data_IF_148758468432
#
_entry.id   IF_148758468432
#
_cell.length_a   1.000
_cell.length_b   1.000
_cell.length_c   1.000
_cell.angle_alpha   90.00
_cell.angle_beta   90.00
_cell.angle_gamma   90.00
#
_symmetry.space_group_name_H-M   'P 1'
#
loop_
_entity.id
_entity.type
_entity.pdbx_description
1 polymer ?
#
# COMPACT_ATOMS: atom_id res chain seq x y z
N UNK A 1 10.41 6.97 -3.77
CA UNK A 1 11.10 5.67 -4.06
C UNK A 1 11.65 5.23 -5.23
N UNK A 2 12.52 4.78 -5.73
CA UNK A 2 12.51 4.26 -7.47
C UNK A 2 11.35 3.21 -8.04
N UNK A 3 11.01 3.87 -9.33
CA UNK A 3 10.49 3.27 -10.10
C UNK A 3 10.27 1.57 -10.03
N UNK A 4 11.45 0.75 -9.72
CA UNK A 4 11.50 -0.35 -9.42
C UNK A 4 11.31 -0.92 -8.49
N UNK A 5 11.39 -0.06 -7.61
CA UNK A 5 11.12 -0.53 -6.07
C UNK A 5 9.63 -0.34 -5.70
N UNK A 6 9.06 0.56 -6.27
CA UNK A 6 7.58 0.22 -6.01
C UNK A 6 6.68 -0.76 -6.56
N UNK A 7 7.29 -1.12 -8.37
CA UNK A 7 7.07 -2.17 -8.70
C UNK A 7 6.82 -3.61 -8.04
N UNK A 8 8.09 -3.65 -7.04
CA UNK A 8 8.60 -4.47 -5.66
C UNK A 8 7.40 -4.72 -5.02
N UNK A 9 7.37 -3.41 -4.43
CA UNK A 9 6.70 -3.23 -3.12
C UNK A 9 5.26 -4.02 -3.68
N UNK A 10 4.99 -3.11 -4.23
CA UNK A 10 3.13 -3.42 -5.25
C UNK A 10 2.97 -4.71 -5.40
N UNK A 11 4.14 -5.76 -5.68
CA UNK A 11 3.91 -7.08 -5.98
C UNK A 11 3.58 -7.63 -4.49
N UNK A 12 4.78 -7.42 -3.78
CA UNK A 12 4.91 -8.04 -2.22
C UNK A 12 3.20 -7.49 -2.00
N UNK A 13 2.70 -6.37 -1.97
CA UNK A 13 1.42 -6.11 -1.03
C UNK A 13 0.49 -6.88 -1.50
N UNK A 14 0.39 -6.92 -3.14
CA UNK A 14 -0.50 -7.66 -3.73
C UNK A 14 -1.02 -9.54 -3.36
N UNK A 15 0.62 -9.71 -3.78
CA UNK A 15 0.93 -11.15 -3.01
C UNK A 15 0.14 -11.10 -1.10
N UNK A 16 0.35 -10.41 -0.85
CA UNK A 16 -0.15 -10.25 0.65
C UNK A 16 -1.59 -10.53 0.47
N UNK A 17 -2.53 -9.31 -0.38
CA UNK A 17 -3.60 -9.21 -0.24
C UNK A 17 -4.43 -10.15 -0.57
N UNK A 18 -4.13 -10.83 -1.66
CA UNK A 18 -4.17 -12.22 -2.32
C UNK A 18 -4.43 -13.34 -1.29
N UNK A 19 -3.30 -13.52 -0.71
CA UNK A 19 -3.32 -14.77 0.23
C UNK A 19 -4.46 -14.50 1.74
N UNK A 20 -4.47 -13.26 2.06
CA UNK A 20 -5.55 -12.28 2.80
C UNK A 20 -7.15 -12.94 2.57
N UNK A 21 -7.32 -12.69 1.33
CA UNK A 21 -8.70 -13.12 0.28
C UNK A 21 -8.97 -14.13 0.56
N UNK A 22 -7.94 -15.16 0.29
CA UNK A 22 -7.79 -16.85 0.52
C UNK A 22 -8.03 -17.43 1.89
N UNK A 23 -8.30 -16.99 2.47
CA UNK A 23 -8.45 -16.77 3.65
C UNK A 23 -10.28 -16.73 3.93
N UNK A 24 -10.54 -18.38 4.55
CA UNK A 24 -11.43 -18.56 5.14
C UNK A 24 -12.86 -17.27 6.12
N UNK A 25 -13.59 -16.83 5.65
CA UNK A 25 -13.92 -14.82 6.62
C UNK A 25 -14.20 -15.99 7.90
N UNK A 26 -14.87 -16.89 8.21
CA UNK A 26 -14.74 -17.54 9.21
C UNK A 26 -13.86 -17.23 10.38
N UNK A 27 -12.97 -17.49 9.85
CA UNK A 27 -11.54 -17.47 10.67
C UNK A 27 -11.19 -15.91 10.61
N UNK A 28 -11.97 -14.56 10.43
CA UNK A 28 -11.68 -13.64 10.79
C UNK A 28 -12.30 -13.27 12.10
N UNK A 29 -11.43 -12.65 13.06
CA UNK A 29 -12.14 -12.87 14.30
C UNK A 29 -12.36 -10.97 14.46
N UNK A 30 -11.47 -10.45 14.04
CA UNK A 30 -12.12 -8.84 14.19
C UNK A 30 -13.61 -7.98 13.09
N UNK A 31 -14.07 -7.35 13.35
CA UNK A 31 -14.82 -6.68 12.76
C UNK A 31 -14.07 -5.80 11.47
N UNK A 32 -12.73 -5.31 12.06
CA UNK A 32 -12.02 -4.99 11.03
C UNK A 32 -11.27 -5.59 9.75
N UNK A 33 -10.83 -7.30 9.82
CA UNK A 33 -10.75 -7.98 9.11
C UNK A 33 -11.37 -8.31 8.13
N UNK A 34 -12.72 -8.40 8.95
CA UNK A 34 -13.95 -9.11 7.98
C UNK A 34 -14.12 -7.83 6.71
N UNK A 35 -14.38 -6.81 7.34
CA UNK A 35 -14.15 -5.25 6.54
C UNK A 35 -13.26 -5.79 5.52
N UNK A 36 -12.35 -5.64 6.01
CA UNK A 36 -10.98 -5.72 5.37
C UNK A 36 -10.83 -6.59 3.78
N UNK A 37 -11.39 -7.79 4.69
CA UNK A 37 -11.26 -8.59 3.35
C UNK A 37 -12.71 -8.38 2.27
N UNK A 38 -13.63 -8.12 2.79
CA UNK A 38 -15.11 -7.25 1.97
C UNK A 38 -14.47 -6.16 0.84
N UNK A 39 -13.79 -5.39 1.14
CA UNK A 39 -13.02 -4.38 0.59
C UNK A 39 -12.22 -5.31 -0.82
N UNK A 40 -10.96 -5.63 -0.25
CA UNK A 40 -9.89 -6.58 -1.27
C UNK A 40 -11.38 -7.51 -2.10
N UNK A 41 -11.77 -8.44 -1.83
CA UNK A 41 -12.83 -9.18 -2.81
C UNK A 41 -13.14 -8.04 -3.46
N UNK A 42 -14.78 -7.12 -3.18
CA UNK A 42 -15.08 -6.28 -3.71
C UNK A 42 -13.82 -5.25 -4.89
N UNK A 43 -12.61 -5.25 -4.32
CA UNK A 43 -12.05 -4.45 -5.34
C UNK A 43 -10.90 -5.35 -6.11
N UNK A 44 -10.64 -6.24 -5.67
CA UNK A 44 -9.89 -7.34 -6.34
C UNK A 44 -10.44 -8.55 -7.33
N UNK A 45 -11.29 -9.13 -6.86
CA UNK A 45 -12.14 -10.19 -6.47
C UNK A 45 -11.77 -11.38 -5.90
N UNK A 46 -13.29 -12.14 -5.86
CA UNK A 46 -13.18 -13.92 -4.85
C UNK A 46 -11.97 -14.36 -4.84
N UNK A 47 -11.98 -15.25 -4.03
CA UNK A 47 -10.94 -16.49 -3.71
C UNK A 47 -11.48 -17.39 -5.22
N UNK A 48 -10.20 -17.93 -5.61
CA UNK A 48 -10.96 -18.95 -7.25
C UNK A 48 -9.85 -20.01 -7.51
N UNK A 49 -10.38 -20.69 -7.97
CA UNK A 49 -9.11 -22.20 -8.27
C UNK A 49 -8.64 -22.26 -9.45
N UNK A 50 -9.65 -21.42 -10.39
CA UNK A 50 -9.37 -20.94 -11.88
C UNK A 50 -8.27 -20.58 -11.50
N UNK A 51 -6.80 -20.83 -12.75
CA UNK A 51 -5.59 -19.99 -12.72
C UNK A 51 -5.50 -18.85 -13.45
N UNK A 52 -6.65 -18.83 -14.48
CA UNK A 52 -6.76 -17.68 -15.21
C UNK A 52 -7.52 -16.17 -14.62
N UNK A 53 -8.19 -16.40 -13.90
CA UNK A 53 -9.09 -15.69 -12.84
C UNK A 53 -8.28 -15.43 -11.60
N UNK A 54 -7.53 -16.23 -10.96
CA UNK A 54 -6.21 -15.96 -10.16
C UNK A 54 -5.20 -14.98 -10.13
N UNK A 55 -4.51 -14.83 -11.90
CA UNK A 55 -4.15 -14.09 -11.99
C UNK A 55 -4.60 -12.21 -12.62
N UNK A 56 -5.56 -12.52 -12.84
CA UNK A 56 -6.59 -11.51 -13.56
C UNK A 56 -6.79 -10.76 -12.10
N UNK A 57 -7.27 -11.65 -10.95
CA UNK A 57 -7.42 -11.01 -9.50
C UNK A 57 -6.11 -10.46 -9.12
N UNK A 58 -5.06 -11.00 -9.36
CA UNK A 58 -3.69 -10.70 -9.23
C UNK A 58 -3.14 -9.50 -9.81
N UNK A 59 -3.38 -9.20 -10.90
CA UNK A 59 -3.27 -7.93 -11.49
C UNK A 59 -3.81 -6.72 -11.25
N UNK A 60 -5.07 -7.16 -10.90
CA UNK A 60 -6.21 -6.28 -10.12
C UNK A 60 -5.54 -5.27 -8.70
N UNK A 61 -4.78 -6.57 -7.79
CA UNK A 61 -4.23 -6.16 -6.55
C UNK A 61 -3.04 -5.57 -6.55
N UNK A 62 -2.21 -5.99 -7.74
CA UNK A 62 -1.24 -4.61 -8.19
C UNK A 62 -1.41 -3.58 -8.75
N UNK A 63 -2.52 -3.50 -9.71
CA UNK A 63 -2.83 -2.32 -9.72
C UNK A 63 -3.29 -1.22 -9.14
N UNK A 64 -3.69 -1.95 -8.02
CA UNK A 64 -4.21 -0.97 -6.81
C UNK A 64 -3.22 -0.69 -5.79
N UNK A 65 -2.38 -1.85 -5.54
CA UNK A 65 -1.33 -1.05 -4.54
C UNK A 65 -0.27 -0.49 -5.25
N UNK A 66 -0.09 -0.34 -6.73
CA UNK A 66 0.92 0.74 -7.57
C UNK A 66 0.57 1.99 -7.08
N UNK A 67 -1.07 2.35 -7.38
CA UNK A 67 -1.57 3.68 -7.02
C UNK A 67 -1.47 3.91 -5.22
N UNK A 68 -1.73 2.60 -4.94
CA UNK A 68 -1.46 3.24 -3.05
C UNK A 68 -0.10 3.68 -3.00
N UNK A 69 0.94 2.90 -3.13
CA UNK A 69 1.95 3.40 -3.02
C UNK A 69 2.84 5.21 -3.90
N UNK A 70 2.01 4.88 -4.72
CA UNK A 70 1.85 6.43 -5.24
C UNK A 70 1.48 7.54 -4.87
N UNK A 71 0.77 7.19 -4.18
CA UNK A 71 0.11 7.89 -3.03
C UNK A 71 0.65 8.59 -1.87
N UNK A 72 1.53 7.22 -1.10
CA UNK A 72 2.19 7.22 -0.25
C UNK A 72 3.21 8.07 -0.12
N UNK A 73 3.74 7.98 -1.17
CA UNK A 73 4.87 8.67 -2.30
C UNK A 73 4.85 10.45 -1.86
N UNK A 74 3.55 10.53 -2.38
CA UNK A 74 3.00 12.27 -2.46
C UNK A 74 3.07 12.37 -1.15
N UNK A 75 2.12 11.39 -0.07
CA UNK A 75 1.91 11.72 0.81
C UNK A 75 3.89 12.10 1.67
N UNK A 76 4.01 11.20 1.52
CA UNK A 76 6.01 11.51 2.04
C UNK A 76 6.81 12.26 1.90
N UNK A 77 6.26 12.74 0.62
CA UNK A 77 7.05 13.89 -0.05
C UNK A 77 6.77 15.38 0.64
N UNK A 78 5.67 15.12 1.55
CA UNK A 78 5.11 16.53 2.01
C UNK A 78 6.07 16.85 3.59
N UNK A 79 6.33 15.69 3.88
CA UNK A 79 7.60 15.68 5.24
C UNK A 79 8.82 15.71 4.82
N UNK A 80 8.78 15.08 4.03
CA UNK A 80 10.49 15.05 3.47
C UNK A 80 11.25 16.11 3.42
N UNK A 81 10.72 17.61 3.18
CA UNK A 81 11.22 18.88 3.47
C UNK A 81 11.36 19.78 4.08
N UNK A 82 12.15 19.79 4.88
CA UNK A 82 11.76 20.71 5.72
C UNK A 82 11.13 21.97 5.39
N UNK A 83 10.30 22.59 6.60
CA UNK A 83 9.83 24.04 5.79
C UNK A 83 10.70 24.92 5.97
N UNK A 84 10.17 25.79 5.13
CA UNK A 84 11.37 26.62 5.10
C UNK A 84 11.84 27.55 6.99
N UNK A 85 10.55 27.54 7.35
CA UNK A 85 11.00 27.61 8.97
C UNK A 85 11.78 26.71 10.12
N UNK A 86 11.59 25.70 9.40
CA UNK A 86 12.69 24.65 9.93
C UNK A 86 14.35 24.87 9.46
N UNK A 87 14.07 24.89 8.17
CA UNK A 87 15.72 25.29 7.52
C UNK A 87 16.36 26.58 8.43
N UNK A 88 14.98 27.88 8.41
CA UNK A 88 15.58 29.22 8.79
C UNK A 88 15.95 29.08 10.28
N UNK A 89 15.08 28.42 11.50
CA UNK A 89 15.52 27.82 12.35
C UNK A 89 17.18 27.06 12.69
N UNK A 90 17.36 26.11 11.59
CA UNK A 90 18.30 25.33 11.79
C UNK A 90 19.82 26.51 11.24
N UNK A 91 19.76 27.35 10.64
CA UNK A 91 20.34 28.17 10.13
C UNK A 91 20.72 29.21 11.25
N UNK A 92 19.93 30.15 12.03
CA UNK A 92 19.69 30.79 12.92
C UNK A 92 20.65 29.70 14.32
N UNK A 93 20.00 28.63 14.52
CA UNK A 93 20.41 27.92 15.26
C UNK A 93 22.49 27.17 15.64
N UNK A 94 22.20 27.69 14.44
CA UNK A 94 23.94 27.27 13.72
C UNK A 94 24.57 28.44 13.88
N UNK A 95 24.14 29.28 13.66
CA UNK A 95 24.26 30.93 13.63
C UNK A 95 25.17 31.70 14.94
N UNK A 96 24.03 30.95 15.99
CA UNK A 96 24.28 31.73 17.28
C UNK A 96 25.63 31.04 18.20
N UNK A 97 25.85 29.94 17.64
CA UNK A 97 26.79 28.85 17.42
C UNK A 97 28.51 28.88 16.85
#
# INVERSE_FOLDING_TARGET
>A
MSKIGRMYNAVISAAYDRRFVSKNPKNLKTPIDLKFHESLVKTTGPSTNNPIQAAKSFFKAYKLNSLRLLREEVINSQFRNPSIFSKALKFLAKAIR
#
